data_IF_201801387902
#
_entry.id   IF_201801387902
#
_cell.length_a   1.000
_cell.length_b   1.000
_cell.length_c   1.000
_cell.angle_alpha   90.00
_cell.angle_beta   90.00
_cell.angle_gamma   90.00
#
_symmetry.space_group_name_H-M   'P 1'
#
loop_
_entity.id
_entity.type
_entity.pdbx_description
1 polymer ?
#
# COMPACT_ATOMS: atom_id res chain seq x y z
N UNK A 1 -8.77 2.65 -10.88
CA UNK A 1 -10.56 2.44 -11.10
C UNK A 1 -10.68 1.70 -11.45
N UNK A 2 -10.66 0.40 -12.27
CA UNK A 2 -11.36 -0.72 -12.50
C UNK A 2 -11.64 -1.51 -11.03
N UNK A 3 -10.41 -1.56 -10.49
CA UNK A 3 -10.46 -2.27 -8.93
C UNK A 3 -11.56 -1.94 -8.03
N UNK A 4 -11.83 -0.58 -8.53
CA UNK A 4 -13.34 0.35 -7.43
C UNK A 4 -14.44 -0.03 -7.81
N UNK A 5 -14.75 0.12 -9.24
CA UNK A 5 -15.77 -1.13 -10.09
C UNK A 5 -16.22 -2.03 -9.77
N UNK A 6 -15.26 -2.94 -9.99
CA UNK A 6 -14.89 -4.30 -9.55
C UNK A 6 -15.36 -4.58 -8.11
N UNK A 7 -14.87 -4.12 -6.69
CA UNK A 7 -15.95 -3.72 -5.85
C UNK A 7 -15.13 -5.04 -4.57
N UNK A 8 -14.14 -5.98 -5.44
CA UNK A 8 -13.62 -6.98 -4.55
C UNK A 8 -12.13 -6.74 -4.86
N UNK A 9 -11.23 -6.98 -3.80
CA UNK A 9 -10.00 -7.50 -3.75
C UNK A 9 -9.96 -8.12 -4.94
N UNK A 10 -8.45 -7.75 -5.80
CA UNK A 10 -8.74 -7.92 -7.48
C UNK A 10 -6.86 -8.72 -7.57
N UNK A 11 -6.31 -9.46 -7.83
CA UNK A 11 -5.13 -9.17 -9.25
C UNK A 11 -5.42 -8.68 -10.12
N UNK A 12 -4.60 -7.72 -10.59
CA UNK A 12 -4.82 -6.87 -12.05
C UNK A 12 -3.98 -7.57 -12.41
N UNK A 13 -3.69 -7.70 -14.05
CA UNK A 13 -2.89 -7.87 -15.49
C UNK A 13 -3.15 -7.29 -15.96
N UNK A 14 -2.01 -7.20 -17.36
CA UNK A 14 -2.28 -6.09 -18.74
C UNK A 14 -1.87 -4.66 -17.99
N UNK A 15 -2.82 -3.48 -18.37
CA UNK A 15 -2.61 -2.19 -18.12
C UNK A 15 -3.99 -2.29 -16.79
N UNK A 16 -4.58 -2.96 -15.53
CA UNK A 16 -5.38 -3.04 -14.86
C UNK A 16 -6.89 -3.62 -15.06
N UNK A 17 -6.61 -3.75 -16.28
CA UNK A 17 -8.15 -4.35 -17.18
C UNK A 17 -8.43 -5.40 -16.77
N UNK A 18 -7.41 -6.72 -16.69
CA UNK A 18 -7.61 -8.22 -16.26
C UNK A 18 -7.65 -8.10 -14.62
N UNK A 19 -8.56 -8.29 -14.22
CA UNK A 19 -9.10 -8.80 -13.03
C UNK A 19 -9.42 -10.18 -12.84
N UNK A 20 -9.02 -10.80 -11.61
CA UNK A 20 -8.96 -11.82 -11.10
C UNK A 20 -9.63 -11.54 -9.71
N UNK A 21 -10.15 -12.15 -8.98
CA UNK A 21 -10.54 -12.49 -7.78
C UNK A 21 -9.55 -12.98 -6.96
N UNK A 22 -9.03 -11.84 -5.31
CA UNK A 22 -8.57 -12.67 -4.76
C UNK A 22 -8.80 -12.82 -3.24
N UNK A 23 -9.18 -13.80 -2.30
CA UNK A 23 -9.10 -13.59 -1.23
C UNK A 23 -7.99 -13.45 -0.48
N UNK A 24 -7.70 -12.20 0.51
CA UNK A 24 -6.80 -11.96 1.48
C UNK A 24 -7.17 -12.02 2.95
N UNK A 25 -5.94 -12.36 3.70
CA UNK A 25 -6.63 -12.53 5.06
C UNK A 25 -7.52 -10.76 5.52
N UNK A 26 -7.96 -11.51 7.03
CA UNK A 26 -8.24 -9.94 7.20
C UNK A 26 -7.20 -9.24 7.71
N UNK A 27 -6.77 -8.04 7.81
CA UNK A 27 -5.53 -7.23 7.95
C UNK A 27 -5.93 -5.95 8.44
N UNK A 28 -5.16 -5.20 9.51
CA UNK A 28 -5.07 -3.93 9.96
C UNK A 28 -4.28 -3.11 9.12
N UNK A 29 -3.93 -1.68 9.14
CA UNK A 29 -3.18 -0.84 8.11
C UNK A 29 -2.78 0.39 9.00
N UNK A 30 -1.84 0.41 9.56
CA UNK A 30 -1.41 1.77 10.23
C UNK A 30 -0.98 2.62 8.60
N UNK A 31 -1.55 3.68 8.13
CA UNK A 31 -0.91 4.38 6.99
C UNK A 31 -0.63 5.63 7.97
N UNK A 32 0.73 6.23 6.99
CA UNK A 32 1.26 7.27 7.07
C UNK A 32 1.34 8.49 6.47
N UNK A 33 1.00 9.71 6.72
CA UNK A 33 0.99 10.82 5.29
C UNK A 33 1.89 11.46 5.48
N UNK A 34 3.16 11.55 5.35
CA UNK A 34 4.05 12.46 4.76
C UNK A 34 4.41 13.44 4.02
N UNK A 35 4.54 14.73 4.96
CA UNK A 35 3.64 16.37 4.42
C UNK A 35 4.65 16.71 3.20
N UNK A 36 4.76 15.86 2.39
CA UNK A 36 4.77 16.29 0.82
C UNK A 36 3.66 15.88 -0.53
N UNK A 37 3.73 16.47 -1.69
CA UNK A 37 2.90 16.00 -2.60
C UNK A 37 4.00 15.30 -3.95
N UNK A 38 3.75 14.11 -4.08
CA UNK A 38 4.45 13.91 -5.05
C UNK A 38 3.67 13.77 -6.70
N UNK A 39 4.51 14.19 -7.38
CA UNK A 39 4.15 13.81 -8.70
C UNK A 39 4.32 13.06 -9.48
N UNK A 40 2.91 11.81 -9.35
CA UNK A 40 2.98 10.96 -10.57
C UNK A 40 3.92 11.15 -11.68
N UNK A 41 3.14 12.02 -12.33
CA UNK A 41 3.65 12.33 -13.52
C UNK A 41 5.31 12.25 -13.67
N UNK A 42 6.21 12.98 -12.99
CA UNK A 42 7.83 12.88 -12.60
C UNK A 42 8.07 11.58 -12.25
N UNK A 43 7.58 10.78 -11.52
CA UNK A 43 8.00 9.64 -10.85
C UNK A 43 8.39 8.49 -12.38
N UNK A 44 6.74 8.95 -13.29
CA UNK A 44 6.82 7.89 -14.12
C UNK A 44 7.26 8.22 -15.61
N UNK A 45 7.93 9.56 -15.41
CA UNK A 45 9.56 9.89 -16.31
C UNK A 45 10.53 9.85 -15.91
N UNK A 46 10.79 9.26 -14.56
CA UNK A 46 12.41 9.26 -14.45
C UNK A 46 12.90 7.47 -15.05
N UNK A 47 13.86 8.62 -15.20
CA UNK A 47 14.97 7.18 -15.71
C UNK A 47 15.45 6.18 -15.15
N UNK A 48 15.63 6.57 -13.67
CA UNK A 48 15.92 5.48 -12.62
C UNK A 48 15.03 4.55 -12.92
N UNK A 49 13.12 4.48 -12.70
CA UNK A 49 11.97 3.81 -12.64
C UNK A 49 13.02 2.57 -13.44
N UNK A 50 12.20 1.18 -12.79
CA UNK A 50 12.76 -0.32 -13.30
C UNK A 50 11.30 -0.24 -13.94
N UNK A 51 11.65 -0.62 -15.18
CA UNK A 51 10.47 -0.89 -16.28
C UNK A 51 10.05 -2.64 -16.78
N UNK A 52 11.18 -3.28 -16.30
CA UNK A 52 11.08 -4.57 -16.44
C UNK A 52 11.25 -5.48 -15.39
N UNK A 53 10.79 -5.84 -14.74
CA UNK A 53 10.02 -6.23 -13.41
C UNK A 53 9.57 -7.25 -13.93
N UNK A 54 9.95 -8.50 -13.89
CA UNK A 54 9.10 -9.34 -14.20
C UNK A 54 8.06 -9.89 -13.13
N UNK A 55 6.49 -10.39 -14.52
CA UNK A 55 5.49 -10.11 -13.72
C UNK A 55 5.47 -11.16 -12.67
N UNK A 56 5.05 -11.12 -11.65
CA UNK A 56 4.29 -12.25 -10.48
C UNK A 56 3.73 -13.51 -10.85
N UNK A 57 4.31 -14.60 -10.86
CA UNK A 57 3.73 -15.82 -11.29
C UNK A 57 2.83 -16.34 -9.75
N UNK A 58 1.53 -16.51 -10.42
CA UNK A 58 0.51 -16.60 -8.82
C UNK A 58 -0.02 -18.09 -9.90
N UNK A 59 -0.03 -18.87 -8.59
CA UNK A 59 -0.67 -19.26 -7.32
C UNK A 59 0.14 -19.90 -6.06
N UNK A 60 0.12 -19.80 -5.02
CA UNK A 60 -0.71 -19.50 -4.18
C UNK A 60 -0.23 -17.50 -3.73
N UNK A 61 -1.16 -16.58 -4.31
CA UNK A 61 -0.86 -15.33 -3.83
C UNK A 61 -0.26 -15.00 -2.51
N UNK A 62 1.22 -14.58 -2.57
CA UNK A 62 1.17 -14.21 -0.76
C UNK A 62 1.87 -12.88 -1.11
N UNK A 63 1.10 -12.11 0.01
CA UNK A 63 1.30 -10.35 -0.23
C UNK A 63 3.04 -10.16 0.23
N UNK A 64 3.47 -11.36 0.36
CA UNK A 64 5.30 -10.88 0.67
C UNK A 64 5.77 -10.63 -0.77
N UNK A 65 5.28 -11.61 -1.87
CA UNK A 65 6.34 -11.58 -3.12
C UNK A 65 5.91 -10.18 -3.70
N UNK A 66 4.97 -9.04 -3.41
CA UNK A 66 4.89 -8.06 -4.44
C UNK A 66 6.02 -6.84 -3.62
N UNK A 67 5.97 -6.21 -4.35
CA UNK A 67 6.92 -5.06 -4.43
C UNK A 67 6.73 -3.75 -4.99
N UNK A 68 6.72 -2.55 -5.24
CA UNK A 68 6.16 -1.08 -5.63
C UNK A 68 7.61 -0.68 -5.99
N UNK A 69 7.46 -0.65 -7.82
CA UNK A 69 8.23 -0.38 -8.51
C UNK A 69 8.82 1.11 -8.52
N UNK A 70 8.25 1.85 -7.97
CA UNK A 70 7.84 3.30 -7.86
C UNK A 70 8.47 3.98 -6.58
N UNK A 71 8.44 3.14 -5.70
CA UNK A 71 8.95 3.21 -4.13
C UNK A 71 10.45 3.83 -4.30
N UNK A 72 11.76 2.87 -4.31
CA UNK A 72 12.93 3.37 -4.86
C UNK A 72 12.85 4.64 -5.15
N UNK A 73 12.20 5.39 -6.41
CA UNK A 73 12.20 6.33 -6.86
C UNK A 73 12.22 7.39 -5.99
N UNK A 74 10.88 7.25 -5.25
CA UNK A 74 10.15 8.51 -4.79
C UNK A 74 10.91 8.09 -3.34
N UNK A 75 11.29 7.44 -3.13
CA UNK A 75 12.31 7.63 -1.23
C UNK A 75 13.51 8.19 -1.74
N UNK A 76 14.08 7.92 -2.73
CA UNK A 76 15.55 9.06 -3.31
C UNK A 76 15.18 10.28 -3.37
N UNK A 77 13.83 10.77 -3.67
CA UNK A 77 13.50 12.53 -3.84
C UNK A 77 13.51 12.37 -2.97
N UNK A 78 12.22 12.08 -1.82
CA UNK A 78 11.30 12.68 -1.47
C UNK A 78 11.88 12.14 -0.08
N UNK A 79 13.12 12.93 0.80
CA UNK A 79 13.18 12.24 2.18
C UNK A 79 12.17 11.67 3.28
N UNK A 80 11.08 12.51 2.99
CA UNK A 80 9.96 12.62 3.92
C UNK A 80 9.58 11.03 3.94
N UNK A 81 9.12 10.55 3.17
CA UNK A 81 8.40 9.24 2.34
C UNK A 81 8.88 8.52 2.76
N UNK A 82 10.99 8.56 2.87
CA UNK A 82 11.90 7.25 3.12
C UNK A 82 11.80 7.29 4.32
N UNK A 83 11.73 8.32 5.23
CA UNK A 83 11.43 8.18 6.73
C UNK A 83 10.96 7.75 7.49
N UNK A 84 9.46 7.87 6.50
CA UNK A 84 8.53 7.21 7.13
C UNK A 84 8.32 5.79 7.00
N UNK A 85 8.71 5.69 5.73
CA UNK A 85 8.53 4.34 5.38
C UNK A 85 9.43 3.00 6.40
N UNK A 86 10.81 3.63 6.33
CA UNK A 86 11.75 3.31 7.43
C UNK A 86 11.62 2.99 8.84
N UNK A 87 10.67 4.15 9.19
CA UNK A 87 9.84 4.14 10.62
C UNK A 87 9.25 2.52 10.58
N UNK A 88 7.96 2.84 9.74
CA UNK A 88 7.04 1.71 10.04
C UNK A 88 8.09 0.23 9.72
N UNK A 89 8.73 0.13 9.33
CA UNK A 89 9.93 -1.34 8.65
C UNK A 89 10.48 -1.69 10.06
N UNK A 90 10.50 -0.50 10.79
CA UNK A 90 11.59 -1.23 12.21
C UNK A 90 10.76 -1.49 13.91
N UNK A 91 9.20 -1.37 13.08
CA UNK A 91 8.20 -1.38 14.50
C UNK A 91 8.17 -3.21 14.23
N UNK A 92 7.83 -3.66 15.41
CA UNK A 92 7.31 -5.59 15.93
C UNK A 92 6.12 -5.27 14.93
N UNK A 93 5.73 -7.04 15.24
CA UNK A 93 4.13 -7.50 14.19
C UNK A 93 4.43 -6.80 12.90
N UNK A 94 5.37 -5.81 12.44
CA UNK A 94 4.52 -5.53 11.08
C UNK A 94 5.17 -6.78 9.95
N UNK A 95 4.03 -7.19 9.54
CA UNK A 95 4.34 -7.99 8.12
C UNK A 95 4.83 -7.77 6.97
N UNK A 96 4.39 -6.67 6.62
CA UNK A 96 4.68 -5.39 5.29
C UNK A 96 4.71 -4.26 6.20
N UNK A 97 5.45 -3.53 5.42
CA UNK A 97 5.65 -1.90 5.19
C UNK A 97 5.57 -1.73 3.50
N UNK A 98 5.50 -0.80 3.22
CA UNK A 98 5.53 -0.52 1.95
C UNK A 98 4.66 1.31 1.36
N UNK A 99 5.06 1.54 0.42
CA UNK A 99 4.24 2.59 -0.37
C UNK A 99 3.05 2.73 -1.17
N UNK A 100 2.37 3.32 -0.67
CA UNK A 100 1.16 3.14 -1.72
C UNK A 100 1.17 4.01 -2.91
N UNK A 101 0.99 3.09 -3.89
CA UNK A 101 0.87 3.47 -5.64
C UNK A 101 2.30 4.37 -6.15
N UNK A 102 1.75 5.78 -6.47
CA UNK A 102 3.07 6.76 -6.37
C UNK A 102 3.19 7.47 -5.27
N UNK A 103 3.00 7.27 -4.05
CA UNK A 103 2.86 8.37 -2.93
C UNK A 103 1.90 9.10 -2.25
N UNK A 104 2.39 10.00 -1.71
CA UNK A 104 3.40 9.92 -0.68
C UNK A 104 3.05 9.01 0.39
N UNK A 105 1.47 8.38 0.75
CA UNK A 105 1.26 7.70 1.60
C UNK A 105 1.98 6.23 1.63
N UNK A 106 2.66 5.81 3.27
CA UNK A 106 3.39 4.56 3.05
C UNK A 106 2.85 4.05 4.27
N UNK A 107 2.33 2.70 4.53
CA UNK A 107 1.21 1.83 4.99
C UNK A 107 2.45 0.75 5.95
N UNK A 108 2.14 -0.04 6.77
CA UNK A 108 2.16 -0.88 7.43
C UNK A 108 1.23 -2.15 7.56
N UNK A 109 1.17 -3.14 7.59
CA UNK A 109 0.24 -4.25 7.58
C UNK A 109 0.37 -4.81 8.98
N UNK A 110 -0.86 -5.33 9.90
CA UNK A 110 -0.72 -6.34 10.94
C UNK A 110 -1.93 -6.93 11.32
N UNK A 111 -1.46 -8.21 11.80
CA UNK A 111 -2.39 -9.15 11.88
C UNK A 111 -3.89 -8.69 12.64
N UNK A 112 -3.65 -7.62 13.73
CA UNK A 112 -4.78 -7.65 14.78
C UNK A 112 -4.63 -6.19 14.90
N UNK A 113 -6.04 -5.56 15.67
CA UNK A 113 -6.38 -3.56 15.72
C UNK A 113 -5.19 -3.40 16.91
N UNK A 114 -5.15 -4.58 17.81
CA UNK A 114 -4.24 -4.00 18.83
C UNK A 114 -2.77 -4.04 18.33
N UNK A 115 -2.45 -4.50 17.48
CA UNK A 115 -0.67 -4.36 17.34
C UNK A 115 -0.99 -3.48 16.49
N UNK A 116 -1.67 -3.00 15.71
CA UNK A 116 -1.87 -1.91 15.01
C UNK A 116 -2.11 -0.57 15.53
N UNK A 117 -2.71 -0.57 16.71
CA UNK A 117 -3.00 0.21 17.69
C UNK A 117 -1.86 0.90 18.33
N UNK A 118 -1.37 -0.31 18.97
CA UNK A 118 0.22 -0.44 20.00
C UNK A 118 1.60 0.88 19.33
N UNK A 119 1.46 -0.09 18.07
CA UNK A 119 2.65 1.06 16.74
C UNK A 119 2.18 2.38 16.77
N UNK A 120 0.75 2.30 16.50
CA UNK A 120 0.33 3.86 16.13
C UNK A 120 0.55 5.16 17.61
N UNK A 121 0.39 4.07 18.68
CA UNK A 121 0.54 5.02 20.29
C UNK A 121 2.23 5.18 20.03
N UNK A 122 2.86 4.57 19.48
CA UNK A 122 4.56 5.03 19.23
C UNK A 122 5.19 6.19 18.42
N UNK A 123 3.75 6.49 17.60
CA UNK A 123 4.00 7.45 16.37
C UNK A 123 4.70 8.66 16.92
N UNK A 124 5.99 9.04 16.26
CA UNK A 124 6.20 10.40 16.63
C UNK A 124 5.60 11.75 16.21
N UNK A 125 5.82 12.64 16.88
CA UNK A 125 5.05 13.65 16.98
C UNK A 125 5.20 14.24 15.70
N UNK A 126 6.07 14.38 14.96
CA UNK A 126 6.45 15.41 13.96
C UNK A 126 6.04 14.25 12.47
N UNK A 127 5.31 13.19 12.56
CA UNK A 127 4.52 12.21 11.75
C UNK A 127 3.12 12.36 12.25
N UNK A 128 2.51 12.22 10.90
CA UNK A 128 0.91 12.07 10.85
C UNK A 128 0.45 10.84 10.14
N UNK A 129 -0.94 10.10 10.71
CA UNK A 129 -0.85 8.95 10.43
C UNK A 129 -2.34 8.64 10.77
N UNK A 130 -2.80 7.48 10.63
CA UNK A 130 -4.35 6.64 11.21
C UNK A 130 -4.53 5.09 11.10
N UNK A 131 -4.40 5.07 11.97
CA UNK A 131 -5.79 3.52 12.00
C UNK A 131 -6.50 3.29 10.96
N UNK A 132 -6.38 1.88 9.87
CA UNK A 132 -7.98 1.52 9.27
C UNK A 132 -7.73 0.04 8.93
N UNK A 133 -9.10 -0.72 9.32
CA UNK A 133 -9.22 -2.11 8.75
C UNK A 133 -9.29 -2.25 7.88
N UNK A 134 -8.29 -3.43 6.94
CA UNK A 134 -8.71 -3.57 5.93
C UNK A 134 -10.09 -4.27 5.40
N UNK A 135 -10.56 -4.18 3.78
CA UNK A 135 -11.87 -4.11 3.85
C UNK A 135 -12.15 -5.31 2.26
N UNK A 136 -12.63 -6.48 2.31
CA UNK A 136 -12.52 -7.42 1.52
C UNK A 136 -13.80 -7.08 0.14
N UNK A 137 -14.64 -6.45 0.12
CA UNK A 137 -14.94 -5.39 -0.96
C UNK A 137 -15.64 -4.14 -0.73
N UNK A 138 -15.71 -3.24 -1.65
CA UNK A 138 -16.03 -1.79 -1.79
C UNK A 138 -17.51 -1.66 -0.71
N UNK A 139 -17.10 -0.66 0.23
CA UNK A 139 -18.89 -0.70 1.10
C UNK A 139 -19.75 0.06 -0.02
N UNK A 140 -19.69 0.88 -0.99
CA UNK A 140 -20.74 0.89 -2.14
C UNK A 140 -21.55 0.15 -2.80
N UNK A 141 -20.98 -1.16 -2.66
CA UNK A 141 -21.77 -2.34 -3.34
C UNK A 141 -23.01 -2.55 -2.58
N UNK A 142 -22.77 -2.15 -1.14
CA UNK A 142 -23.85 -2.81 -0.17
C UNK A 142 -25.31 -2.12 -0.78
N UNK A 143 -25.00 -0.94 -1.34
CA UNK A 143 -26.16 0.34 -1.10
C UNK A 143 -26.74 -0.29 -2.46
N UNK A 144 -25.92 -0.79 -3.34
CA UNK A 144 -26.24 -1.17 -5.14
C UNK A 144 -27.09 -2.21 -5.06
N UNK A 145 -27.26 -2.69 -4.35
CA UNK A 145 -27.96 -3.99 -3.57
C UNK A 145 -29.78 -3.45 -2.95
N UNK A 146 -29.60 -2.56 -3.14
CA UNK A 146 -30.61 -2.28 -2.04
C UNK A 146 -31.99 -1.17 -2.66
#
# INVERSE_FOLDING_TARGET
VPVFIFGHNAFAEGIGEQLAVIELPAAWYMVLVPPVQVSTAEIFASKELTRNTLPIKIPPFSVWQGHNDLEAVVCQRYPEVARCLEWLKRLEHTTIARMSGSGSCVFAEFATEAEAQVAFEQLPSNMKGFVAKGLHHHPLRDLMNE
#
